data_IF_467504916523
#
_entry.id   IF_467504916523
#
_cell.length_a   1.000
_cell.length_b   1.000
_cell.length_c   1.000
_cell.angle_alpha   90.00
_cell.angle_beta   90.00
_cell.angle_gamma   90.00
#
_symmetry.space_group_name_H-M   'P 1'
#
loop_
_entity.id
_entity.type
_entity.pdbx_description
1 polymer ?
#
# COMPACT_ATOMS: atom_id res chain seq x y z
N UNK A 1 24.60 -10.70 2.11
CA UNK A 1 23.63 -11.24 1.42
C UNK A 1 22.11 -11.11 1.66
N UNK A 2 21.89 -11.48 2.86
CA UNK A 2 20.43 -11.35 3.54
C UNK A 2 19.55 -9.95 2.61
N UNK A 3 20.06 -9.15 2.66
CA UNK A 3 19.20 -8.65 1.58
C UNK A 3 18.70 -8.74 0.02
N UNK A 4 19.52 -9.08 -0.02
CA UNK A 4 19.19 -9.91 -1.51
C UNK A 4 18.29 -10.66 -2.15
N UNK A 5 18.24 -11.56 -1.39
CA UNK A 5 17.04 -12.51 -1.14
C UNK A 5 16.14 -11.84 -1.34
N UNK A 6 15.48 -11.18 -0.35
CA UNK A 6 14.41 -10.35 -0.12
C UNK A 6 13.90 -9.39 -1.25
N UNK A 7 14.82 -8.37 -1.69
CA UNK A 7 14.84 -8.06 -3.08
C UNK A 7 13.70 -8.30 -4.36
N UNK A 8 15.11 -10.20 -4.18
CA UNK A 8 14.58 -10.70 -5.34
C UNK A 8 13.57 -11.29 -5.67
N UNK A 9 12.92 -11.66 -4.28
CA UNK A 9 11.69 -12.32 -4.38
C UNK A 9 10.55 -11.37 -4.53
N UNK A 10 10.58 -10.09 -3.89
CA UNK A 10 9.86 -8.68 -4.00
C UNK A 10 9.25 -8.67 -5.82
N UNK A 11 10.72 -8.44 -6.60
CA UNK A 11 10.52 -8.24 -7.84
C UNK A 11 9.99 -9.64 -8.48
N UNK A 12 9.58 -11.07 -8.14
CA UNK A 12 9.53 -12.18 -8.31
C UNK A 12 7.76 -11.65 -8.45
N UNK A 13 7.76 -11.43 -7.20
CA UNK A 13 6.01 -11.05 -6.61
C UNK A 13 5.24 -10.14 -7.49
N UNK A 14 6.00 -9.45 -8.07
CA UNK A 14 5.51 -7.99 -8.35
C UNK A 14 5.53 -8.37 -9.97
N UNK A 15 6.17 -8.79 -10.65
CA UNK A 15 6.23 -9.71 -11.88
C UNK A 15 4.90 -10.77 -11.89
N UNK A 16 4.48 -11.66 -10.66
CA UNK A 16 3.56 -12.46 -10.88
C UNK A 16 2.05 -11.27 -11.40
N UNK A 17 2.45 -10.69 -9.89
CA UNK A 17 1.09 -9.52 -10.17
C UNK A 17 0.71 -9.41 -11.15
N UNK A 18 1.61 -8.33 -11.83
CA UNK A 18 1.51 -7.46 -12.84
C UNK A 18 0.92 -8.30 -14.39
N UNK A 19 1.09 -9.41 -14.23
CA UNK A 19 0.89 -10.39 -15.45
C UNK A 19 -0.60 -11.19 -15.25
N UNK A 20 -1.00 -10.64 -14.01
CA UNK A 20 -2.84 -10.78 -14.02
C UNK A 20 -3.52 -10.01 -14.25
N UNK A 21 -4.23 -10.03 -15.12
CA UNK A 21 -5.82 -9.07 -15.11
C UNK A 21 -6.83 -9.40 -14.35
N UNK A 22 -6.81 -10.10 -13.69
CA UNK A 22 -7.67 -10.22 -12.85
C UNK A 22 -8.06 -10.47 -11.26
N UNK A 23 -8.34 -8.91 -10.91
CA UNK A 23 -8.57 -8.15 -9.50
C UNK A 23 -9.23 -9.48 -8.68
N UNK A 24 -9.87 -10.33 -8.66
CA UNK A 24 -10.36 -11.46 -7.90
C UNK A 24 -9.83 -12.56 -7.47
N UNK A 25 -8.69 -12.86 -8.64
CA UNK A 25 -7.21 -13.95 -7.97
C UNK A 25 -6.41 -13.32 -7.43
N UNK A 26 -6.17 -11.81 -7.67
CA UNK A 26 -5.32 -10.80 -6.77
C UNK A 26 -5.55 -10.89 -5.19
N UNK A 27 -6.88 -10.92 -5.24
CA UNK A 27 -7.67 -10.59 -3.84
C UNK A 27 -7.74 -11.91 -3.45
N UNK A 28 -7.80 -12.91 -3.67
CA UNK A 28 -7.65 -14.83 -3.30
C UNK A 28 -6.26 -14.96 -2.55
N UNK A 29 -5.12 -14.38 -3.60
CA UNK A 29 -3.53 -15.00 -3.00
C UNK A 29 -3.03 -13.80 -2.02
N UNK A 30 -4.13 -12.64 -2.04
CA UNK A 30 -3.26 -11.82 -1.13
C UNK A 30 -3.85 -11.98 0.28
N UNK A 31 -5.14 -13.00 0.25
CA UNK A 31 -5.84 -13.45 1.48
C UNK A 31 -5.31 -14.45 2.00
N UNK A 32 -4.23 -15.26 1.10
CA UNK A 32 -3.72 -16.91 1.27
C UNK A 32 -1.65 -16.45 1.75
N UNK A 33 -1.75 -15.28 0.97
CA UNK A 33 -0.17 -14.93 1.48
C UNK A 33 -0.18 -13.71 2.66
N UNK A 34 -0.98 -13.38 3.19
CA UNK A 34 -1.17 -12.23 4.38
C UNK A 34 -1.91 -13.10 5.64
N UNK A 35 -1.37 -12.59 6.41
CA UNK A 35 -2.25 -12.83 7.97
C UNK A 35 -3.22 -11.68 8.10
N UNK A 36 -4.41 -11.73 8.77
CA UNK A 36 -5.50 -10.53 9.13
C UNK A 36 -5.11 -9.64 9.68
N UNK A 37 -3.62 -9.67 10.63
CA UNK A 37 -3.42 -8.22 10.86
C UNK A 37 -2.99 -7.93 9.31
N UNK A 38 -1.63 -8.19 8.59
CA UNK A 38 -0.80 -7.86 7.76
C UNK A 38 -1.90 -7.17 6.74
N UNK A 39 -2.71 -7.95 5.99
CA UNK A 39 -4.01 -7.52 5.60
C UNK A 39 -4.41 -6.03 6.05
N UNK A 40 -5.06 -6.00 7.40
CA UNK A 40 -5.94 -4.67 7.79
C UNK A 40 -4.84 -3.88 7.84
N UNK A 41 -3.54 -4.05 8.20
CA UNK A 41 -2.29 -3.25 7.57
C UNK A 41 -2.18 -2.59 6.43
N UNK A 42 -2.23 -3.50 5.34
CA UNK A 42 -1.92 -2.85 4.01
C UNK A 42 -3.46 -1.95 3.79
N UNK A 43 -4.02 -2.47 3.70
CA UNK A 43 -5.61 -1.99 3.52
C UNK A 43 -5.90 -0.53 4.24
N UNK A 44 -5.16 -0.54 5.05
CA UNK A 44 -5.50 0.61 5.90
C UNK A 44 -4.30 1.95 5.55
N UNK A 45 -3.24 1.24 4.69
CA UNK A 45 -2.22 2.25 4.16
C UNK A 45 -2.71 2.49 2.97
N UNK A 46 -3.55 1.27 1.93
CA UNK A 46 -4.01 2.14 0.70
C UNK A 46 -5.59 3.08 0.97
N UNK A 47 -6.04 3.22 1.82
CA UNK A 47 -6.93 4.03 2.04
C UNK A 47 -6.15 5.06 2.79
N UNK A 48 -5.12 5.08 3.50
CA UNK A 48 -4.32 6.31 3.82
C UNK A 48 -3.14 7.04 2.54
N UNK A 49 -3.43 6.12 1.47
CA UNK A 49 -2.92 6.77 0.56
C UNK A 49 -4.00 7.40 -0.68
N UNK A 50 -5.21 6.82 -0.57
CA UNK A 50 -5.82 7.37 -1.60
C UNK A 50 -6.65 8.95 -0.41
N UNK A 51 -6.66 8.74 0.86
CA UNK A 51 -7.06 9.95 1.57
C UNK A 51 -6.17 11.37 1.11
N UNK A 52 -4.93 11.10 0.87
CA UNK A 52 -3.98 11.68 1.38
C UNK A 52 -4.16 12.52 -0.20
N UNK A 53 -4.24 12.11 -1.48
CA UNK A 53 -4.43 12.13 -2.90
C UNK A 53 -5.43 12.88 -2.93
N UNK A 54 -6.45 12.75 -2.36
CA UNK A 54 -8.04 13.80 -2.39
C UNK A 54 -7.80 14.96 -1.30
N UNK A 55 -6.84 15.03 -0.80
CA UNK A 55 -6.03 16.36 -0.09
C UNK A 55 -6.75 16.37 1.00
N UNK A 56 -7.13 15.35 1.93
CA UNK A 56 -7.55 15.15 3.51
C UNK A 56 -6.33 15.60 4.22
N UNK A 57 -6.31 16.43 5.10
CA UNK A 57 -5.63 16.63 6.24
C UNK A 57 -5.46 15.24 7.13
N UNK A 58 -3.39 14.94 7.52
CA UNK A 58 -3.32 14.06 8.07
C UNK A 58 -4.19 13.71 9.10
N UNK A 59 -4.48 15.10 10.01
CA UNK A 59 -5.09 14.50 11.32
C UNK A 59 -6.85 14.49 11.19
N UNK A 60 -7.62 14.35 10.07
CA UNK A 60 -8.44 13.82 9.51
C UNK A 60 -8.43 12.57 9.47
N UNK A 61 -7.49 12.34 8.64
CA UNK A 61 -6.92 10.93 8.37
C UNK A 61 -6.80 9.75 9.67
N UNK A 62 -5.99 10.51 10.83
CA UNK A 62 -6.04 9.80 12.09
C UNK A 62 -7.22 9.19 12.67
N UNK A 63 -8.06 10.55 12.54
CA UNK A 63 -9.30 10.29 13.57
C UNK A 63 -10.83 9.67 12.26
N UNK A 64 -10.51 9.19 10.98
CA UNK A 64 -10.96 8.29 10.66
C UNK A 64 -10.54 6.81 10.16
N UNK A 65 -9.23 6.72 10.08
CA UNK A 65 -8.35 5.67 9.84
C UNK A 65 -8.59 4.95 11.44
N UNK A 66 -8.35 5.52 12.57
CA UNK A 66 -8.23 5.44 13.68
C UNK A 66 -6.70 5.03 13.82
N UNK A 67 -6.07 5.77 13.28
CA UNK A 67 -4.21 5.43 13.02
C UNK A 67 -3.20 6.52 13.47
N UNK A 68 -2.62 6.32 14.67
CA UNK A 68 -1.87 7.26 15.18
C UNK A 68 -1.16 8.49 14.41
N UNK A 69 -0.88 9.98 14.82
CA UNK A 69 -0.48 10.78 13.45
C UNK A 69 1.33 9.66 13.64
N UNK A 70 1.44 9.08 14.23
CA UNK A 70 3.05 9.12 13.79
C UNK A 70 2.73 7.99 13.06
N UNK A 71 1.86 7.57 12.74
CA UNK A 71 2.14 5.92 11.55
C UNK A 71 1.54 6.88 10.15
N UNK A 72 1.00 8.18 10.54
CA UNK A 72 0.78 8.35 9.08
C UNK A 72 1.78 9.69 8.71
N UNK A 73 2.53 9.94 9.45
CA UNK A 73 3.49 11.01 9.01
C UNK A 73 5.30 10.35 8.81
N UNK A 74 4.94 8.84 8.94
CA UNK A 74 6.43 8.31 8.70
C UNK A 74 6.21 7.52 6.94
N UNK A 75 4.76 6.88 7.12
CA UNK A 75 4.26 6.68 5.36
C UNK A 75 4.36 8.36 4.70
N UNK A 76 3.55 9.60 5.04
CA UNK A 76 3.21 10.60 4.60
C UNK A 76 4.61 11.04 3.52
N UNK A 77 5.75 11.21 4.06
CA UNK A 77 6.92 11.70 3.43
C UNK A 77 7.04 10.79 2.04
N UNK A 78 6.96 9.79 1.70
CA UNK A 78 7.11 8.90 0.71
C UNK A 78 5.80 9.05 -0.02
N UNK A 79 4.97 9.57 0.11
CA UNK A 79 3.51 9.71 -0.21
C UNK A 79 3.58 11.20 -1.12
N UNK A 80 4.24 12.11 -0.63
CA UNK A 80 4.15 13.93 -0.83
C UNK A 80 5.06 13.55 -1.99
N UNK A 81 6.22 12.95 -2.86
CA UNK A 81 6.81 12.60 -3.99
C UNK A 81 5.85 12.66 -5.45
N UNK A 82 6.20 13.91 -5.63
CA UNK A 82 4.92 14.49 -6.78
C UNK A 82 5.18 13.08 -8.08
N UNK A 83 6.24 12.29 -7.77
CA UNK A 83 6.09 11.07 -9.07
C UNK A 83 6.15 9.54 -8.50
N UNK A 84 5.31 9.55 -7.28
CA UNK A 84 5.34 8.02 -6.56
C UNK A 84 4.64 7.19 -7.31
N UNK A 85 5.28 5.66 -6.88
CA UNK A 85 4.61 4.50 -7.26
C UNK A 85 3.07 4.62 -6.65
N UNK A 86 2.81 5.32 -5.57
CA UNK A 86 1.37 5.27 -5.38
C UNK A 86 0.08 6.16 -6.24
N UNK A 87 1.07 7.31 -6.71
CA UNK A 87 0.10 8.13 -7.22
C UNK A 87 0.02 7.70 -8.59
N UNK A 88 0.87 6.68 -9.48
CA UNK A 88 0.44 5.64 -10.40
C UNK A 88 -0.02 4.74 -10.32
N UNK A 89 -0.43 4.26 -8.84
CA UNK A 89 -1.57 3.37 -9.25
C UNK A 89 -2.77 3.58 -8.18
N UNK A 90 -2.44 4.66 -8.11
CA UNK A 90 -4.20 5.74 -7.47
C UNK A 90 -4.77 5.93 -8.85
N UNK A 91 -4.42 6.59 -9.86
CA UNK A 91 -4.95 6.57 -10.90
C UNK A 91 -4.78 5.53 -11.93
N UNK A 92 -4.94 4.23 -11.77
CA UNK A 92 -5.24 2.84 -12.26
C UNK A 92 -6.86 2.68 -11.80
N UNK A 93 -7.27 3.22 -10.46
CA UNK A 93 -8.96 2.71 -9.99
C UNK A 93 -9.51 3.50 -10.01
#
# INVERSE_FOLDING_TARGET
MENRDITDNLKELSTALSKTDDPDLILEFLECLLTRNEMSEVASRWALVKMLDQGTSQRNIASQLGLSLCKITRGSKELQKTESAFKKMIDTV
#
